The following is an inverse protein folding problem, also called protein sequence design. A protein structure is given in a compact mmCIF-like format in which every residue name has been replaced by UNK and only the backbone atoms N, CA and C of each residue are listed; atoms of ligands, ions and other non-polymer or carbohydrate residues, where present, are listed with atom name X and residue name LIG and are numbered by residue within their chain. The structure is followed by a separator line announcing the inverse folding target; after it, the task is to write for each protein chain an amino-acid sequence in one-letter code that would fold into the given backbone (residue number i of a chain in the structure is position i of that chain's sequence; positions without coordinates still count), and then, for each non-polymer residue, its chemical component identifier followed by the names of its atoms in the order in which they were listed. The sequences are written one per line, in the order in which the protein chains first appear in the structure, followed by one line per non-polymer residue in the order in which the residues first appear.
data_IF_806516373272
#
_entry.id   IF_806516373272
#
_cell.length_a   1.000
_cell.length_b   1.000
_cell.length_c   1.000
_cell.angle_alpha   90.00
_cell.angle_beta   90.00
_cell.angle_gamma   90.00
#
_symmetry.space_group_name_H-M   'P 1'
#
loop_
_entity.id
_entity.type
_entity.pdbx_description
1 polymer ?
#
# COMPACT_ATOMS: atom_id res chain seq x y z
N UNK A 1 -4.95 15.39 10.47
CA UNK A 1 -6.14 14.16 10.20
C UNK A 1 -5.27 14.26 9.10
N UNK A 2 -4.94 12.56 8.27
CA UNK A 2 -4.81 12.04 6.73
C UNK A 2 -5.79 13.04 6.13
N UNK A 3 -5.29 13.42 4.88
CA UNK A 3 -7.05 13.36 3.99
C UNK A 3 -6.30 13.14 2.80
N UNK A 4 -7.03 11.99 1.63
CA UNK A 4 -6.33 11.92 1.03
C UNK A 4 -7.62 12.31 -0.06
N UNK A 5 -7.14 12.80 -1.39
CA UNK A 5 -7.66 12.99 -2.43
C UNK A 5 -7.51 12.93 -3.85
N UNK A 6 -7.88 11.81 -4.02
CA UNK A 6 -8.36 11.69 -5.77
C UNK A 6 -8.65 12.41 -6.84
N UNK A 7 -7.65 13.07 -7.74
CA UNK A 7 -9.04 14.25 -8.76
C UNK A 7 -8.51 14.00 -10.21
N UNK A 8 -10.12 13.57 -10.32
CA UNK A 8 -9.58 13.30 -12.06
C UNK A 8 -9.08 12.41 -12.71
N UNK A 9 -8.48 11.04 -11.98
CA UNK A 9 -7.50 10.21 -12.30
C UNK A 9 -7.83 9.37 -13.30
N UNK A 10 -7.18 9.46 -14.54
CA UNK A 10 -7.77 8.79 -15.76
C UNK A 10 -6.20 8.02 -16.47
N UNK A 11 -6.20 6.84 -16.14
CA UNK A 11 -5.59 5.43 -16.76
C UNK A 11 -5.72 5.22 -18.24
N UNK A 12 -5.14 4.66 -18.87
CA UNK A 12 -5.07 3.83 -20.05
C UNK A 12 -3.82 2.80 -20.44
N UNK A 13 -4.40 2.44 -20.75
CA UNK A 13 -2.91 0.72 -21.66
C UNK A 13 -3.34 0.85 -22.79
N UNK A 14 -2.42 0.04 -23.20
CA UNK A 14 -1.91 0.12 -24.53
C UNK A 14 -3.33 -0.89 -25.54
N UNK A 15 -3.47 -0.39 -26.53
CA UNK A 15 -4.57 -0.73 -27.58
C UNK A 15 -6.24 0.09 -27.45
N UNK A 16 -5.90 1.55 -25.97
CA UNK A 16 -6.72 2.39 -25.80
C UNK A 16 -8.00 1.91 -24.92
N UNK A 17 -7.50 1.03 -24.20
CA UNK A 17 -8.12 -0.20 -23.20
C UNK A 17 -8.27 1.14 -21.79
N UNK A 18 -9.53 2.27 -21.51
CA UNK A 18 -9.27 2.75 -20.59
C UNK A 18 -9.48 2.06 -19.31
N UNK A 19 -8.96 1.93 -18.21
CA UNK A 19 -8.80 1.30 -16.91
C UNK A 19 -9.10 1.87 -15.82
N UNK A 20 -8.94 3.50 -15.74
CA UNK A 20 -9.88 4.28 -14.96
C UNK A 20 -9.92 5.71 -15.66
N UNK A 21 -11.10 6.12 -15.55
CA UNK A 21 -11.70 7.37 -16.45
C UNK A 21 -12.46 8.27 -15.45
N UNK A 22 -11.35 9.36 -15.12
CA UNK A 22 -12.23 10.58 -14.70
C UNK A 22 -12.27 10.44 -13.27
N UNK A 23 -11.44 9.71 -12.41
CA UNK A 23 -11.62 8.90 -11.02
C UNK A 23 -11.46 9.91 -10.13
N UNK A 24 -12.48 10.38 -9.67
CA UNK A 24 -12.65 10.84 -8.31
C UNK A 24 -13.17 10.65 -6.90
N UNK A 25 -12.10 10.60 -6.06
CA UNK A 25 -12.67 10.25 -4.51
C UNK A 25 -11.95 11.25 -3.45
N UNK A 26 -12.58 11.67 -2.19
CA UNK A 26 -11.94 12.10 -1.35
C UNK A 26 -12.11 11.42 -0.14
N UNK A 27 -11.01 10.69 0.47
CA UNK A 27 -11.35 9.64 1.35
C UNK A 27 -10.44 10.39 2.93
N UNK A 28 -11.02 10.28 4.13
CA UNK A 28 -10.90 10.77 5.08
C UNK A 28 -10.34 9.36 5.93
N UNK A 29 -9.92 9.61 7.49
CA UNK A 29 -9.55 8.54 8.03
C UNK A 29 -10.42 7.75 8.69
N UNK A 30 -10.44 6.45 8.15
CA UNK A 30 -11.24 5.31 8.06
C UNK A 30 -11.13 4.06 7.10
N UNK A 31 -11.41 3.06 7.25
CA UNK A 31 -11.65 1.95 6.17
C UNK A 31 -12.50 2.09 5.54
N UNK A 32 -12.48 1.96 4.08
CA UNK A 32 -12.81 1.79 2.87
C UNK A 32 -12.90 0.64 2.23
N UNK A 33 -14.15 0.35 1.11
CA UNK A 33 -14.30 -1.08 0.58
C UNK A 33 -13.79 -0.53 -0.93
N UNK A 34 -12.87 -0.86 -1.60
CA UNK A 34 -13.78 -1.28 -2.94
C UNK A 34 -13.71 -2.36 -3.88
N UNK A 35 -14.83 -2.22 -4.36
CA UNK A 35 -15.50 -3.17 -4.66
C UNK A 35 -15.68 -3.22 -6.15
N UNK A 36 -15.97 -3.91 -6.86
CA UNK A 36 -16.45 -3.90 -8.68
C UNK A 36 -16.00 -4.86 -9.12
N UNK A 37 -16.28 -5.54 -10.00
CA UNK A 37 -15.89 -6.65 -10.94
C UNK A 37 -14.46 -6.83 -11.42
N UNK A 38 -14.42 -8.31 -11.67
CA UNK A 38 -12.83 -8.03 -12.93
C UNK A 38 -12.64 -7.37 -14.03
N UNK A 39 -11.43 -6.26 -14.03
CA UNK A 39 -11.42 -5.50 -15.08
C UNK A 39 -12.30 -4.17 -14.43
N UNK A 40 -12.53 -3.89 -13.39
CA UNK A 40 -13.11 -2.33 -13.18
C UNK A 40 -12.07 -1.66 -12.75
N UNK A 41 -10.94 -1.34 -13.03
CA UNK A 41 -9.68 -1.01 -12.73
C UNK A 41 -9.38 -0.89 -11.25
N UNK A 42 -9.70 -1.94 -10.61
CA UNK A 42 -9.22 -2.06 -8.78
C UNK A 42 -8.06 -1.83 -8.84
N UNK A 43 -7.21 -2.58 -9.43
CA UNK A 43 -5.68 -2.38 -9.13
C UNK A 43 -4.90 -1.25 -10.09
N UNK A 44 -5.41 -1.13 -10.94
CA UNK A 44 -5.13 0.13 -11.75
C UNK A 44 -5.01 1.16 -10.72
N UNK A 45 -5.71 1.23 -10.03
CA UNK A 45 -6.28 2.10 -8.93
C UNK A 45 -4.64 2.50 -7.42
N UNK A 46 -5.04 1.03 -7.44
CA UNK A 46 -4.34 0.61 -5.86
C UNK A 46 -2.83 1.06 -6.45
N UNK A 47 -2.26 0.97 -7.77
CA UNK A 47 -1.22 0.95 -8.41
C UNK A 47 -0.91 2.16 -8.60
N UNK A 48 -1.50 2.98 -8.76
CA UNK A 48 -1.70 4.57 -9.02
C UNK A 48 -1.41 5.23 -7.63
N UNK A 49 -2.35 4.52 -6.69
CA UNK A 49 -1.63 5.22 -5.31
C UNK A 49 -0.89 5.37 -4.32
N UNK A 50 -0.19 3.56 -5.02
CA UNK A 50 1.32 2.74 -4.27
C UNK A 50 2.31 3.95 -5.08
N UNK A 51 2.47 4.68 -6.00
CA UNK A 51 3.12 5.46 -7.05
C UNK A 51 3.81 3.79 -7.86
N UNK A 52 3.02 2.92 -7.97
CA UNK A 52 3.82 1.99 -9.30
C UNK A 52 3.61 1.81 -10.29
N UNK A 53 2.02 2.89 -10.60
CA UNK A 53 1.91 3.32 -12.03
C UNK A 53 1.62 5.21 -11.83
N UNK A 54 2.14 5.51 -13.22
CA UNK A 54 1.83 7.57 -12.92
C UNK A 54 0.41 7.18 -13.65
N UNK A 55 -0.78 7.92 -13.13
CA UNK A 55 -1.64 8.64 -13.75
C UNK A 55 -1.38 9.26 -15.13
N UNK A 56 -2.40 9.44 -16.69
CA UNK A 56 -2.24 10.16 -17.92
C UNK A 56 -3.01 11.25 -17.62
N UNK A 57 -3.52 11.29 -16.84
CA UNK A 57 -4.14 12.51 -16.14
C UNK A 57 -4.94 12.47 -15.04
N UNK A 58 -4.63 13.54 -13.97
CA UNK A 58 -5.10 13.83 -12.99
C UNK A 58 -4.18 13.93 -11.70
N UNK A 59 -4.78 13.74 -10.65
CA UNK A 59 -3.29 13.71 -8.91
C UNK A 59 -4.35 13.31 -7.78
N UNK A 60 -3.08 12.88 -6.86
CA UNK A 60 -3.78 12.26 -6.07
C UNK A 60 -2.42 13.26 -4.68
N UNK A 61 -3.60 13.62 -4.12
CA UNK A 61 -3.26 14.45 -2.85
C UNK A 61 -3.26 14.19 -1.75
N UNK A 62 -2.02 14.37 -0.58
CA UNK A 62 -2.26 14.18 0.63
C UNK A 62 -2.56 15.60 1.19
N UNK A 63 -3.19 16.02 2.00
CA UNK A 63 -3.60 17.19 2.93
C UNK A 63 -3.32 18.22 1.65
N UNK A 64 -3.99 17.93 0.51
CA UNK A 64 -3.74 19.19 -0.26
C UNK A 64 -2.16 19.41 -1.09
N UNK A 65 -1.32 18.30 -0.67
CA UNK A 65 0.21 18.22 -1.65
C UNK A 65 -0.05 17.12 -2.17
N UNK A 66 0.31 17.10 -3.49
CA UNK A 66 1.02 16.18 -4.73
C UNK A 66 1.74 15.42 -4.08
N UNK A 67 1.21 13.71 -4.19
CA UNK A 67 1.70 12.87 -3.47
C UNK A 67 3.63 12.52 -4.66
N UNK A 68 3.28 13.27 -5.96
CA UNK A 68 3.85 13.25 -6.99
C UNK A 68 5.63 14.36 -6.27
N UNK A 69 5.00 15.60 -6.09
CA UNK A 69 5.59 16.44 -5.16
C UNK A 69 6.03 15.82 -3.63
N UNK A 70 5.59 14.99 -3.26
CA UNK A 70 6.20 14.59 -1.97
C UNK A 70 7.26 13.75 -1.97
N UNK A 71 7.80 12.89 -3.14
CA UNK A 71 8.52 11.77 -3.48
C UNK A 71 8.99 10.73 -2.07
N UNK A 72 10.28 10.77 -1.48
CA UNK A 72 10.00 9.77 -1.09
C UNK A 72 8.94 9.63 0.52
N UNK A 73 9.11 10.95 0.99
CA UNK A 73 8.18 11.29 2.02
C UNK A 73 7.06 10.54 1.83
N UNK A 74 6.33 10.61 0.95
CA UNK A 74 5.14 9.82 0.30
C UNK A 74 5.30 8.20 0.79
N UNK A 75 6.13 7.88 0.70
CA UNK A 75 6.57 5.85 0.71
C UNK A 75 6.19 6.10 2.23
N UNK A 76 7.24 7.11 3.10
CA UNK A 76 6.98 6.97 4.70
C UNK A 76 5.92 6.68 5.28
N UNK A 77 4.71 7.47 5.12
CA UNK A 77 3.48 7.43 5.22
C UNK A 77 2.59 6.43 4.67
N UNK A 78 3.24 5.73 3.32
CA UNK A 78 2.42 4.60 3.16
C UNK A 78 2.63 3.32 3.29
N UNK A 79 1.59 2.36 3.89
CA UNK A 79 1.84 0.86 3.95
C UNK A 79 1.05 0.56 2.60
N UNK A 80 1.93 -0.42 2.41
CA UNK A 80 1.26 -1.35 1.03
C UNK A 80 1.58 -3.09 1.18
N UNK A 81 -0.05 -3.50 1.29
CA UNK A 81 0.02 -5.32 1.59
C UNK A 81 -0.40 -6.01 -0.07
N UNK A 82 0.48 -6.41 -0.94
CA UNK A 82 0.19 -6.70 -2.56
C UNK A 82 -0.87 -8.05 -2.16
N UNK A 83 -1.70 -8.17 -3.27
CA UNK A 83 -2.35 -9.48 -3.20
C UNK A 83 -1.65 -10.61 -3.58
N UNK A 84 -0.47 -10.55 -4.15
CA UNK A 84 0.59 -11.35 -4.78
C UNK A 84 1.97 -11.10 -3.66
N UNK A 85 2.22 -11.72 -2.42
CA UNK A 85 3.63 -11.26 -2.25
C UNK A 85 4.36 -12.33 -2.66
N UNK A 86 6.07 -11.43 -3.29
CA UNK A 86 7.25 -12.35 -3.63
C UNK A 86 7.78 -12.27 -2.30
N UNK A 87 7.74 -13.74 -1.47
CA UNK A 87 8.34 -14.21 -0.45
C UNK A 87 9.52 -14.85 -0.80
N UNK A 88 10.54 -14.69 -0.40
CA UNK A 88 11.86 -14.88 -0.34
C UNK A 88 11.98 -16.30 -0.08
N UNK A 89 11.70 -17.43 -0.95
CA UNK A 89 11.63 -19.16 -0.14
C UNK A 89 12.33 -19.48 0.65
N UNK A 90 13.77 -18.71 1.20
CA UNK A 90 15.15 -19.15 1.61
C UNK A 90 15.03 -18.97 2.65
N UNK A 91 13.88 -17.66 3.26
CA UNK A 91 14.20 -16.76 4.32
C UNK A 91 12.90 -17.05 5.22
N UNK A 92 13.60 -17.47 6.68
CA UNK A 92 12.66 -17.25 7.72
C UNK A 92 11.60 -16.13 7.99
N UNK A 93 10.90 -15.91 8.74
CA UNK A 93 9.83 -14.58 9.09
C UNK A 93 10.55 -14.00 9.55
N UNK A 94 11.70 -14.36 10.82
CA UNK A 94 12.55 -13.19 11.13
C UNK A 94 13.18 -12.56 10.48
N UNK A 95 14.24 -13.46 9.60
CA UNK A 95 14.80 -12.94 8.30
C UNK A 95 14.11 -11.95 7.46
N UNK A 96 13.33 -12.59 6.86
CA UNK A 96 12.33 -11.21 6.18
C UNK A 96 12.16 -9.78 6.50
N UNK A 97 11.45 -10.16 8.30
CA UNK A 97 11.43 -8.83 8.78
C UNK A 97 12.58 -7.94 9.12
N UNK A 98 13.64 -8.71 9.39
CA UNK A 98 14.82 -7.82 9.65
C UNK A 98 15.13 -7.32 8.16
N UNK A 99 15.12 -7.98 7.27
CA UNK A 99 15.41 -7.08 6.01
C UNK A 99 14.79 -6.20 5.45
N UNK A 100 13.36 -6.26 5.91
CA UNK A 100 12.91 -5.04 5.88
C UNK A 100 12.61 -3.55 6.64
N UNK A 101 13.29 -4.50 7.89
CA UNK A 101 13.67 -3.16 8.73
C UNK A 101 14.63 -2.59 8.47
N UNK A 102 15.73 -2.97 7.96
CA UNK A 102 17.11 -2.25 7.17
C UNK A 102 16.42 -1.48 6.61
N UNK A 103 15.48 -2.24 5.38
CA UNK A 103 15.22 -1.61 4.13
C UNK A 103 14.87 0.03 4.65
N UNK A 104 13.69 -0.19 5.52
CA UNK A 104 13.03 0.92 6.20
C UNK A 104 14.16 1.61 7.17
N UNK A 105 15.74 1.50 7.39
CA UNK A 105 16.12 2.45 8.04
C UNK A 105 16.13 1.99 9.39
N UNK A 106 15.44 1.18 10.26
CA UNK A 106 15.43 1.49 11.29
C UNK A 106 16.46 0.08 11.92
N UNK A 107 16.80 1.36 13.15
CA UNK A 107 18.22 0.96 14.17
C UNK A 107 17.85 -0.30 14.28
N UNK A 108 19.35 -1.12 14.77
CA UNK A 108 18.88 -2.65 15.78
C UNK A 108 18.22 -2.87 16.16
N UNK A 109 18.44 -1.84 17.27
CA UNK A 109 17.58 -1.91 18.58
C UNK A 109 15.93 -1.79 18.54
N UNK A 110 15.69 -0.77 17.51
CA UNK A 110 14.72 -0.91 17.47
C UNK A 110 13.64 -1.48 16.65
N UNK A 111 14.74 -2.34 15.28
CA UNK A 111 14.25 -3.20 14.45
C UNK A 111 13.83 -3.89 15.73
N UNK A 112 14.46 -4.43 16.22
CA UNK A 112 14.17 -6.20 17.00
C UNK A 112 13.06 -6.02 17.67
N UNK A 113 12.95 -4.72 18.89
CA UNK A 113 11.87 -4.56 19.50
C UNK A 113 10.31 -5.10 18.97
N UNK A 114 10.25 -3.96 17.23
CA UNK A 114 9.43 -4.05 16.86
C UNK A 114 8.69 -5.74 16.05
N UNK A 115 9.79 -6.31 15.73
CA UNK A 115 9.87 -7.59 15.11
C UNK A 115 9.31 -8.56 16.28
N UNK A 116 9.58 -7.78 17.38
CA UNK A 116 9.49 -9.00 18.90
C UNK A 116 7.59 -8.98 18.56
N UNK A 117 7.09 -7.50 18.74
CA UNK A 117 6.00 -6.76 18.93
C UNK A 117 5.18 -7.44 17.59
N UNK A 118 5.44 -7.61 16.65
CA UNK A 118 4.62 -8.23 14.94
C UNK A 118 4.62 -9.22 15.10
N UNK A 119 5.90 -10.51 15.28
CA UNK A 119 5.47 -11.82 16.03
C UNK A 119 4.40 -12.12 17.01
N UNK A 120 4.75 -11.26 17.97
CA UNK A 120 3.34 -11.84 19.20
C UNK A 120 1.79 -11.41 18.42
N UNK A 121 1.92 -10.42 18.11
CA UNK A 121 0.18 -10.43 17.07
C UNK A 121 0.16 -11.27 16.37
N UNK A 122 1.04 -11.89 15.49
CA UNK A 122 0.57 -13.02 14.21
C UNK A 122 0.90 -14.60 15.34
N UNK A 123 1.47 -14.81 16.58
CA UNK A 123 1.01 -16.25 17.12
C UNK A 123 0.12 -15.85 17.63
N UNK A 124 -0.37 -14.98 18.67
CA UNK A 124 -1.85 -14.81 18.83
C UNK A 124 -3.26 -14.86 17.72
N UNK A 125 -2.63 -14.23 16.80
CA UNK A 125 -4.12 -14.13 15.61
C UNK A 125 -4.31 -15.89 15.68
N UNK A 126 -2.95 -16.43 15.06
CA UNK A 126 -2.92 -17.64 15.31
C UNK A 126 -3.48 -18.71 15.76
N UNK A 127 -3.62 -18.45 17.07
CA UNK A 127 -3.36 -19.67 18.60
C UNK A 127 -5.66 -19.72 18.78
N UNK A 128 -5.80 -18.42 18.16
CA UNK A 128 -7.44 -18.27 18.03
C UNK A 128 -7.92 -18.82 16.66
N UNK A 129 -7.05 -19.09 15.70
CA UNK A 129 -7.57 -19.73 14.40
C UNK A 129 -7.48 -21.42 14.52
N UNK A 130 -6.84 -22.21 15.85
CA UNK A 130 -6.38 -23.34 16.29
C UNK A 130 -7.44 -23.92 17.50
N UNK A 131 -8.50 -23.01 17.51
CA UNK A 131 -9.37 -23.35 18.99
C UNK A 131 -10.56 -23.44 18.00
N UNK A 132 -11.02 -24.18 16.73
CA UNK A 132 -12.29 -24.64 16.82
C UNK A 132 -12.24 -26.36 16.11
#
# INVERSE_FOLDING_TARGET
MIKMELKNLTKSYEKGKIALDHFSAALEPGVYGLLGPNGAGKSTLMNLITQNLEPDEGEILINGISTAKMGASYRDVLGYMPQQQGLYDRFSALEFLRYFAALKGLKAKESRKRIEELLEVVIESWVDFLVV
#
